data_IF_269348903740
#
_entry.id   IF_269348903740
#
_cell.length_a   1.000
_cell.length_b   1.000
_cell.length_c   1.000
_cell.angle_alpha   90.00
_cell.angle_beta   90.00
_cell.angle_gamma   90.00
#
_symmetry.space_group_name_H-M   'P 1'
#
loop_
_entity.id
_entity.type
_entity.pdbx_description
1 polymer ?
#
# COMPACT_ATOMS: atom_id res chain seq x y z
N UNK A 1 11.91 9.66 15.69
CA UNK A 1 11.49 10.50 14.39
C UNK A 1 12.12 10.55 13.09
N UNK A 2 11.60 10.14 12.13
CA UNK A 2 12.29 10.39 10.87
C UNK A 2 11.85 10.95 10.08
N UNK A 3 12.38 12.07 8.73
CA UNK A 3 11.85 12.76 8.64
C UNK A 3 11.29 11.77 6.89
N UNK A 4 10.28 12.11 6.54
CA UNK A 4 9.62 11.98 5.39
C UNK A 4 9.54 13.12 4.54
N UNK A 5 10.56 12.64 2.95
CA UNK A 5 10.46 12.90 2.00
C UNK A 5 9.08 13.11 0.84
N UNK A 6 9.23 13.46 0.03
CA UNK A 6 8.34 13.21 -1.16
C UNK A 6 8.54 11.77 -1.63
N UNK A 7 9.57 11.38 -1.54
CA UNK A 7 10.02 9.98 -2.23
C UNK A 7 10.36 9.03 -1.67
N UNK A 8 10.76 9.05 0.03
CA UNK A 8 11.04 8.23 0.98
C UNK A 8 10.91 8.47 2.19
N UNK A 9 11.40 8.08 3.57
CA UNK A 9 11.66 8.00 4.33
C UNK A 9 13.33 8.01 4.30
N UNK A 10 13.50 9.34 5.40
CA UNK A 10 15.70 9.36 5.28
C UNK A 10 15.80 7.55 5.82
N UNK A 11 16.98 7.30 5.34
CA UNK A 11 17.65 6.62 5.30
C UNK A 11 16.88 5.16 4.73
N UNK A 12 15.98 5.03 4.50
CA UNK A 12 15.22 3.89 3.54
C UNK A 12 16.26 3.57 2.27
N UNK A 13 16.73 3.04 1.92
CA UNK A 13 17.33 2.60 0.66
C UNK A 13 16.36 1.60 -0.28
N UNK A 14 16.29 2.42 -1.74
CA UNK A 14 15.55 1.77 -2.65
C UNK A 14 16.15 1.63 -3.81
N UNK A 15 16.28 0.43 -3.87
CA UNK A 15 17.28 -1.07 -4.75
C UNK A 15 16.22 -0.84 -5.98
N UNK A 16 14.92 -0.48 -6.21
CA UNK A 16 14.43 -0.43 -7.38
C UNK A 16 13.43 0.42 -7.46
N UNK A 17 14.25 2.07 -7.83
CA UNK A 17 13.26 2.88 -8.34
C UNK A 17 12.17 2.69 -9.35
N UNK A 18 11.98 1.68 -10.34
CA UNK A 18 10.77 1.48 -11.49
C UNK A 18 9.76 1.06 -10.17
N UNK A 19 9.92 -0.03 -9.72
CA UNK A 19 8.60 -1.09 -9.31
C UNK A 19 8.32 -0.53 -8.01
N UNK A 20 9.14 -0.11 -7.28
CA UNK A 20 9.14 0.03 -5.39
C UNK A 20 9.32 1.38 -5.33
N UNK A 21 9.53 2.19 -6.17
CA UNK A 21 10.32 3.93 -5.70
C UNK A 21 9.29 4.75 -6.54
N UNK A 22 9.95 5.83 -6.51
CA UNK A 22 9.42 6.90 -6.99
C UNK A 22 8.02 7.94 -5.89
N UNK A 23 7.86 8.92 -6.89
CA UNK A 23 6.85 10.21 -5.66
C UNK A 23 5.46 9.18 -5.56
N UNK A 24 5.04 8.56 -6.40
CA UNK A 24 3.90 7.53 -6.35
C UNK A 24 3.72 6.68 -5.11
N UNK A 25 4.60 6.11 -4.95
CA UNK A 25 4.95 4.77 -4.03
C UNK A 25 6.42 5.09 -2.66
N UNK A 26 5.76 6.36 -2.61
CA UNK A 26 7.20 6.72 -1.66
C UNK A 26 7.17 6.26 -0.38
N UNK A 27 5.50 5.70 -0.18
CA UNK A 27 5.45 4.80 1.47
C UNK A 27 4.58 3.57 1.56
N UNK A 28 5.51 2.34 1.50
CA UNK A 28 4.36 0.88 1.62
C UNK A 28 3.76 1.21 2.93
N UNK A 29 2.18 0.24 2.92
CA UNK A 29 1.14 -0.06 3.74
C UNK A 29 0.91 -0.74 3.58
N UNK A 30 0.99 -1.70 4.93
CA UNK A 30 0.69 -2.78 5.45
C UNK A 30 0.00 -3.19 6.79
N UNK A 31 -1.34 -3.66 6.58
CA UNK A 31 -2.08 -4.12 7.75
C UNK A 31 -1.58 -5.16 8.52
N UNK A 32 -1.37 -4.59 9.83
CA UNK A 32 -1.23 -5.76 10.51
C UNK A 32 -2.39 -6.96 11.53
N UNK A 33 -3.13 -6.50 10.62
CA UNK A 33 -4.81 -6.91 10.43
C UNK A 33 -4.50 -8.62 9.64
N UNK A 34 -4.14 -8.60 8.46
CA UNK A 34 -3.47 -10.29 7.95
C UNK A 34 -2.60 -10.91 8.29
N UNK A 35 -1.61 -10.10 9.78
CA UNK A 35 -0.80 -11.05 9.97
C UNK A 35 -1.14 -12.28 10.88
N UNK A 36 -1.82 -12.05 11.23
CA UNK A 36 -2.35 -14.40 11.64
C UNK A 36 -2.93 -14.49 10.83
N UNK A 37 -3.39 -14.70 9.59
CA UNK A 37 -3.74 -15.09 8.17
C UNK A 37 -2.47 -15.77 7.60
N UNK A 38 -1.55 -14.67 7.59
CA UNK A 38 -0.21 -15.30 7.03
C UNK A 38 0.97 -16.08 8.30
N UNK A 39 0.63 -15.91 9.30
CA UNK A 39 1.40 -16.61 10.52
C UNK A 39 0.98 -18.13 9.75
N UNK A 40 -0.12 -18.21 10.18
CA UNK A 40 -0.94 -19.39 10.31
C UNK A 40 -0.47 -20.23 8.48
N UNK A 41 -0.11 -19.32 7.25
CA UNK A 41 0.15 -19.61 6.36
C UNK A 41 1.32 -20.11 5.87
N UNK A 42 1.92 -19.02 6.47
CA UNK A 42 3.53 -19.60 6.85
C UNK A 42 4.09 -20.31 7.47
N UNK A 43 3.49 -21.14 8.88
CA UNK A 43 3.67 -21.56 10.05
C UNK A 43 4.68 -20.59 11.12
N UNK A 44 4.70 -19.59 11.04
CA UNK A 44 6.01 -18.66 11.24
C UNK A 44 5.05 -17.30 12.39
N UNK A 45 5.62 -17.57 13.15
CA UNK A 45 5.59 -15.69 13.70
C UNK A 45 6.31 -14.79 12.82
N UNK A 46 5.40 -13.28 12.70
CA UNK A 46 5.87 -12.25 12.02
C UNK A 46 5.95 -11.13 13.03
N UNK A 47 6.97 -10.02 12.66
CA UNK A 47 7.43 -8.72 12.97
C UNK A 47 6.77 -8.06 12.24
N UNK A 48 6.81 -6.71 12.59
CA UNK A 48 6.23 -5.78 11.73
C UNK A 48 7.36 -5.51 10.71
N UNK A 49 6.64 -5.19 9.78
CA UNK A 49 7.91 -4.98 8.43
C UNK A 49 7.85 -6.41 7.94
N UNK A 50 7.33 -7.37 8.36
CA UNK A 50 7.42 -9.12 7.42
C UNK A 50 7.14 -8.87 5.80
N UNK A 51 6.59 -8.07 5.71
CA UNK A 51 6.28 -7.80 3.77
C UNK A 51 7.06 -7.11 3.07
N UNK A 52 8.12 -6.07 3.95
CA UNK A 52 8.58 -4.68 3.18
C UNK A 52 8.26 -3.57 3.21
N UNK A 53 6.95 -3.63 3.92
CA UNK A 53 5.70 -2.08 4.18
C UNK A 53 7.00 -1.12 5.50
N UNK A 54 6.78 -0.39 4.80
CA UNK A 54 7.64 1.18 5.93
C UNK A 54 6.27 1.10 7.43
N UNK A 55 5.48 1.18 6.87
CA UNK A 55 4.65 1.38 7.72
C UNK A 55 3.65 0.24 7.95
N UNK A 56 3.31 -0.65 9.07
CA UNK A 56 2.25 -1.54 9.92
C UNK A 56 1.29 -0.53 10.59
N UNK A 57 0.32 -0.57 10.05
CA UNK A 57 -1.01 -0.44 10.53
C UNK A 57 -2.28 -1.00 10.90
N UNK A 58 -2.88 -0.51 11.99
CA UNK A 58 -4.16 -1.01 12.52
C UNK A 58 -5.29 -0.97 11.51
N UNK A 59 -6.76 -1.96 11.49
CA UNK A 59 -7.76 -1.36 11.71
C UNK A 59 -8.01 -0.48 9.82
N UNK A 60 -6.82 -0.29 9.27
CA UNK A 60 -6.78 -0.11 7.39
C UNK A 60 -6.97 -0.84 6.44
N UNK A 61 -7.87 -1.68 6.28
CA UNK A 61 -7.88 -2.89 5.06
C UNK A 61 -7.90 -2.50 4.00
N UNK A 62 -8.00 -3.61 3.14
CA UNK A 62 -7.54 -2.39 1.57
C UNK A 62 -9.52 -2.34 1.44
N UNK A 63 -10.57 -3.01 1.66
CA UNK A 63 -11.78 -2.79 1.63
C UNK A 63 -12.37 -1.09 2.30
N UNK A 64 -11.37 -1.10 3.69
CA UNK A 64 -11.58 0.37 4.28
C UNK A 64 -11.07 1.66 3.83
N UNK A 65 -10.33 1.63 2.67
CA UNK A 65 -9.46 2.67 1.95
C UNK A 65 -9.60 3.36 0.80
N UNK A 66 -9.98 4.36 0.36
CA UNK A 66 -9.70 4.19 -1.09
C UNK A 66 -8.53 5.08 -1.75
N UNK A 67 -8.67 4.58 -2.53
CA UNK A 67 -7.27 5.83 -3.69
C UNK A 67 -7.88 7.14 -3.51
N UNK A 68 -6.81 7.85 -3.21
CA UNK A 68 -7.50 8.89 -3.04
C UNK A 68 -7.60 10.12 -1.62
N UNK A 69 -7.88 8.98 -0.63
CA UNK A 69 -7.77 9.36 0.77
C UNK A 69 -6.84 9.92 0.95
N UNK A 70 -6.95 11.16 1.67
CA UNK A 70 -5.36 11.89 2.61
C UNK A 70 -6.08 11.73 3.99
N UNK A 71 -4.35 11.60 4.62
CA UNK A 71 -4.37 11.55 5.78
C UNK A 71 -3.34 12.34 6.27
N UNK A 72 -3.09 12.93 7.69
CA UNK A 72 -2.43 13.65 8.04
C UNK A 72 -1.20 12.20 9.10
N UNK A 73 -0.48 11.76 8.75
CA UNK A 73 0.52 10.76 9.37
C UNK A 73 2.08 12.30 10.63
N UNK A 74 1.93 12.38 11.30
CA UNK A 74 2.76 13.26 12.17
C UNK A 74 2.58 14.78 11.40
N UNK A 75 4.20 15.62 11.12
CA UNK A 75 3.71 16.27 10.54
C UNK A 75 3.73 16.50 8.54
N UNK A 76 3.72 15.15 8.44
CA UNK A 76 3.89 15.13 6.93
C UNK A 76 1.94 14.43 6.73
N UNK A 77 1.39 14.96 4.90
CA UNK A 77 0.44 14.65 4.77
C UNK A 77 0.54 13.94 3.72
N UNK A 78 0.09 12.31 3.75
CA UNK A 78 0.22 11.44 2.77
C UNK A 78 -1.61 11.21 2.06
N UNK A 79 -1.33 10.39 0.79
CA UNK A 79 -2.30 10.28 -0.17
C UNK A 79 -2.50 8.49 -0.59
N UNK A 80 -3.26 7.83 -0.73
CA UNK A 80 -3.48 6.65 -1.51
C UNK A 80 -3.24 6.97 -2.72
N UNK A 81 -2.41 6.25 -3.34
CA UNK A 81 -2.21 6.03 -4.66
C UNK A 81 -2.99 4.57 -5.33
N UNK A 82 -2.25 3.59 -4.91
CA UNK A 82 -2.91 2.46 -5.18
C UNK A 82 -2.58 1.36 -4.44
N UNK A 83 -2.68 -0.13 -4.74
CA UNK A 83 -2.60 -1.28 -4.17
C UNK A 83 -1.05 -1.50 -4.44
N UNK A 84 -0.63 -2.50 -3.60
CA UNK A 84 0.78 -2.38 -3.85
C UNK A 84 0.66 -3.95 -4.97
N UNK A 85 1.77 -3.86 -5.20
CA UNK A 85 1.99 -5.13 -6.39
C UNK A 85 3.32 -5.95 -5.75
N UNK A 86 2.64 -6.73 -4.86
CA UNK A 86 3.87 -8.16 -4.10
C UNK A 86 4.92 -8.78 -5.02
N UNK A 87 5.99 -8.16 -4.73
CA UNK A 87 7.51 -8.51 -6.17
C UNK A 87 7.98 -10.33 -5.88
N UNK A 88 8.86 -10.63 -6.28
CA UNK A 88 9.20 -11.66 -6.16
C UNK A 88 10.52 -11.50 -4.83
N UNK A 89 10.78 -10.65 -4.18
CA UNK A 89 11.57 -10.64 -3.02
C UNK A 89 11.23 -11.18 -1.89
N UNK A 90 9.21 -11.11 -2.19
CA UNK A 90 9.06 -12.02 -0.56
C UNK A 90 8.85 -13.73 -0.78
N UNK A 91 8.59 -13.97 -2.28
CA UNK A 91 8.59 -15.02 -2.19
C UNK A 91 10.38 -16.00 -1.71
N UNK A 92 11.27 -14.81 -2.39
CA UNK A 92 12.45 -15.62 -1.71
C UNK A 92 12.86 -15.16 -0.38
N UNK A 93 12.62 -14.24 0.01
CA UNK A 93 12.55 -14.21 1.67
C UNK A 93 11.60 -15.44 2.63
N UNK A 94 10.73 -15.48 2.13
CA UNK A 94 9.97 -16.99 2.83
C UNK A 94 9.71 -18.27 2.11
N UNK A 95 10.82 -18.31 0.86
CA UNK A 95 10.96 -20.05 0.23
C UNK A 95 9.58 -20.00 -0.21
N UNK A 96 8.62 -19.48 -0.93
CA UNK A 96 7.50 -19.56 -1.21
C UNK A 96 7.26 -19.14 -2.73
N UNK A 97 7.67 -19.65 -3.64
CA UNK A 97 7.07 -18.86 -5.16
C UNK A 97 6.48 -18.50 -5.69
N UNK A 98 4.76 -19.35 -4.70
CA UNK A 98 3.61 -18.65 -5.26
C UNK A 98 2.90 -17.71 -4.27
N UNK A 99 3.73 -16.74 -3.71
CA UNK A 99 3.44 -15.76 -2.27
C UNK A 99 3.01 -14.88 -2.98
N UNK A 100 3.75 -14.19 -4.11
CA UNK A 100 2.73 -13.02 -4.64
C UNK A 100 1.41 -13.46 -5.39
N UNK A 101 1.54 -14.51 -5.73
CA UNK A 101 0.04 -14.90 -6.07
C UNK A 101 -0.80 -14.94 -5.09
N UNK A 102 -0.77 -15.72 -4.32
CA UNK A 102 -1.32 -15.49 -2.61
C UNK A 102 -1.96 -14.37 -2.27
N UNK A 103 -0.97 -13.50 -2.27
CA UNK A 103 -1.43 -11.73 -2.00
C UNK A 103 -2.61 -11.25 -3.33
N UNK A 104 -2.04 -11.76 -4.53
CA UNK A 104 -3.32 -11.20 -4.98
C UNK A 104 -4.72 -12.42 -5.31
N UNK A 105 -4.50 -13.53 -4.61
CA UNK A 105 -5.95 -14.29 -4.68
C UNK A 105 -6.75 -13.35 -3.27
N UNK A 106 -5.82 -13.89 -2.65
CA UNK A 106 -6.61 -12.78 -0.79
C UNK A 106 -7.02 -11.46 -0.90
N UNK A 107 -6.39 -10.62 -2.21
CA UNK A 107 -6.66 -8.98 -1.78
C UNK A 107 -5.29 -8.67 -0.88
N UNK A 108 -4.74 -8.89 -0.02
CA UNK A 108 -4.62 -8.44 1.11
C UNK A 108 -3.07 -8.27 0.97
N UNK A 109 -2.79 -7.23 0.30
CA UNK A 109 -1.70 -6.56 -0.42
C UNK A 109 -1.34 -5.30 -0.03
N UNK A 110 -1.85 -5.03 1.08
CA UNK A 110 -1.52 -3.10 1.56
C UNK A 110 -1.74 -2.47 0.36
N UNK A 111 -0.97 -0.98 0.51
CA UNK A 111 -1.34 -0.26 -0.81
C UNK A 111 -0.12 0.74 -0.53
N UNK A 112 0.17 2.11 -1.19
CA UNK A 112 0.91 3.03 -1.49
C UNK A 112 0.49 4.55 -0.87
N UNK A 113 0.99 5.07 -0.24
CA UNK A 113 1.26 6.39 -0.12
C UNK A 113 2.11 7.26 -1.38
N UNK A 114 1.42 8.27 -1.98
CA UNK A 114 2.67 9.78 -2.04
C UNK A 114 2.58 10.51 -0.92
N UNK A 115 3.89 11.62 -0.96
CA UNK A 115 3.52 12.22 0.24
C UNK A 115 3.25 13.42 -0.29
N UNK A 116 1.98 14.35 0.34
CA UNK A 116 1.72 15.86 -0.49
C UNK A 116 2.29 16.87 0.38
N UNK A 117 2.70 16.52 1.39
CA UNK A 117 3.65 17.38 2.69
C UNK A 117 4.35 16.39 3.18
N UNK A 118 5.73 17.20 2.95
CA UNK A 118 6.94 16.62 3.58
C UNK A 118 6.82 16.85 5.27
N UNK A 119 7.62 15.98 6.06
CA UNK A 119 7.63 15.97 7.50
C UNK A 119 7.98 15.27 8.50
N UNK A 120 8.37 15.11 9.50
CA UNK A 120 8.93 14.66 10.80
C UNK A 120 7.62 13.66 11.49
N UNK A 121 8.04 11.95 11.43
CA UNK A 121 7.18 10.92 11.69
C UNK A 121 7.80 10.08 12.80
N UNK A 122 6.91 10.01 13.50
CA UNK A 122 7.34 9.02 14.65
C UNK A 122 6.69 7.85 14.73
N UNK A 123 7.25 6.99 15.45
CA UNK A 123 6.26 5.42 15.42
C UNK A 123 5.24 5.86 16.66
N UNK A 124 4.87 6.70 17.32
CA UNK A 124 3.74 7.04 18.18
C UNK A 124 2.67 7.85 17.30
N UNK A 125 3.05 8.46 15.97
CA UNK A 125 2.04 8.78 15.32
C UNK A 125 0.90 8.02 14.38
N UNK A 126 -0.09 8.85 14.97
CA UNK A 126 -1.38 7.48 14.25
C UNK A 126 -1.77 8.77 13.09
N UNK A 127 -2.16 7.49 12.06
CA UNK A 127 -2.88 8.63 10.51
C UNK A 127 -4.35 8.69 11.22
N UNK A 128 -4.45 10.41 10.91
CA UNK A 128 -5.30 10.90 10.98
C UNK A 128 -6.06 11.35 9.30
N UNK A 129 -7.10 11.00 9.20
CA UNK A 129 -8.06 10.99 7.73
C UNK A 129 -8.52 12.63 7.78
N UNK A 130 -8.15 13.27 7.03
CA UNK A 130 -8.13 14.46 6.60
C UNK A 130 -9.04 14.73 5.53
N UNK A 131 -9.32 13.80 4.44
CA UNK A 131 -10.17 13.84 3.59
C UNK A 131 -10.34 12.10 2.41
N UNK A 132 -11.62 12.35 2.64
CA UNK A 132 -11.94 11.17 1.69
C UNK A 132 -12.30 11.34 0.39
N UNK A 133 -11.93 10.86 -0.15
CA UNK A 133 -11.90 11.04 -1.76
C UNK A 133 -13.55 10.32 -2.45
N UNK A 134 -13.75 11.43 -3.49
CA UNK A 134 -15.54 11.21 -3.18
C UNK A 134 -15.56 10.24 -4.82
N UNK A 135 -14.87 9.75 -5.33
CA UNK A 135 -15.09 8.61 -6.26
C UNK A 135 -15.30 7.10 -5.30
N UNK A 136 -14.64 6.91 -4.12
CA UNK A 136 -15.23 6.14 -3.52
C UNK A 136 -14.83 4.30 -3.80
N UNK A 137 -13.72 4.56 -4.78
CA UNK A 137 -12.49 3.26 -5.47
C UNK A 137 -11.73 3.26 -4.09
N UNK A 138 -12.34 1.97 -3.51
CA UNK A 138 -11.25 1.48 -2.23
C UNK A 138 -10.20 0.69 -3.23
N UNK A 139 -9.43 0.31 -2.40
CA UNK A 139 -7.88 -0.43 -2.83
C UNK A 139 -8.66 -1.92 -2.78
N UNK A 140 -9.40 -2.72 -2.21
CA UNK A 140 -10.04 -3.54 -2.60
C UNK A 140 -10.73 -3.76 -3.79
N UNK A 141 -11.15 -3.21 -4.58
CA UNK A 141 -12.52 -2.80 -5.63
C UNK A 141 -10.82 -2.49 -6.62
N UNK A 142 -10.07 -2.39 -6.55
CA UNK A 142 -9.06 -1.75 -7.70
C UNK A 142 -8.30 -3.23 -7.96
N UNK A 143 -8.07 -3.93 -6.57
CA UNK A 143 -7.28 -5.07 -7.00
C UNK A 143 -8.49 -6.21 -7.58
N UNK A 144 -9.57 -6.39 -7.28
CA UNK A 144 -10.58 -7.19 -8.24
C UNK A 144 -10.87 -6.87 -9.34
N UNK A 145 -10.72 -5.79 -9.50
CA UNK A 145 -11.01 -5.29 -11.11
C UNK A 145 -9.63 -5.50 -11.86
N UNK A 146 -8.42 -5.36 -11.43
CA UNK A 146 -6.76 -5.67 -11.83
C UNK A 146 -6.84 -6.98 -12.07
N UNK A 147 -7.26 -8.10 -10.94
CA UNK A 147 -6.65 -9.50 -10.88
C UNK A 147 -7.57 -10.64 -11.42
N UNK A 148 -8.67 -10.44 -11.07
CA UNK A 148 -9.78 -11.07 -11.70
C UNK A 148 -11.19 -10.68 -11.76
N UNK A 149 -11.37 -9.38 -12.71
CA UNK A 149 -12.34 -8.76 -13.47
C UNK A 149 -11.72 -8.23 -14.53
N UNK A 150 -10.97 -8.31 -14.79
CA UNK A 150 -9.71 -8.28 -16.03
C UNK A 150 -10.80 -7.51 -17.33
N UNK A 151 -11.51 -8.09 -17.71
CA UNK A 151 -12.63 -7.66 -18.91
C UNK A 151 -13.64 -6.68 -18.23
N UNK A 152 -13.44 -6.08 -17.24
CA UNK A 152 -14.61 -5.15 -16.84
C UNK A 152 -14.08 -3.72 -16.98
N UNK A 153 -14.93 -3.43 -18.08
CA UNK A 153 -14.65 -2.32 -18.81
C UNK A 153 -15.06 -0.83 -17.77
N UNK A 154 -16.41 -1.25 -16.86
CA UNK A 154 -17.15 -0.16 -16.14
C UNK A 154 -16.12 0.00 -15.02
N UNK A 155 -15.37 -1.33 -14.37
CA UNK A 155 -14.59 -1.15 -13.19
C UNK A 155 -13.53 -0.34 -13.41
N UNK A 156 -12.74 -0.61 -14.86
CA UNK A 156 -11.46 -0.10 -14.95
C UNK A 156 -11.51 1.45 -15.42
N UNK A 157 -12.77 1.77 -15.33
CA UNK A 157 -13.63 3.32 -16.11
C UNK A 157 -13.65 4.02 -14.75
N UNK A 158 -13.98 3.52 -13.66
CA UNK A 158 -13.90 4.11 -12.02
C UNK A 158 -12.69 4.19 -11.67
N UNK A 159 -12.08 3.21 -12.07
CA UNK A 159 -10.52 3.23 -11.04
C UNK A 159 -9.82 4.79 -12.26
N UNK A 160 -9.87 4.85 -13.79
CA UNK A 160 -9.04 6.01 -14.69
C UNK A 160 -9.92 6.82 -13.57
N UNK A 161 -10.92 7.69 -13.14
CA UNK A 161 -11.34 8.53 -13.15
C UNK A 161 -10.80 8.76 -11.45
N UNK A 162 -10.47 8.50 -10.75
CA UNK A 162 -9.61 8.87 -9.43
C UNK A 162 -8.43 9.76 -10.15
N UNK A 163 -8.47 11.14 -9.82
CA UNK A 163 -6.86 11.89 -10.02
C UNK A 163 -6.06 11.39 -9.31
N UNK A 164 -5.68 10.62 -8.34
CA UNK A 164 -4.81 10.51 -7.53
C UNK A 164 -4.10 9.28 -8.07
N UNK A 165 -5.21 8.55 -8.69
CA UNK A 165 -3.94 7.37 -8.99
C UNK A 165 -3.15 7.51 -9.58
N UNK A 166 -2.14 6.42 -9.00
CA UNK A 166 -0.57 5.74 -9.49
C UNK A 166 -0.86 6.89 -10.84
N UNK A 167 0.34 6.91 -11.51
CA UNK A 167 1.06 6.85 -13.29
C UNK A 167 1.05 5.08 -13.73
N UNK A 168 1.49 4.62 -13.17
CA UNK A 168 2.03 3.20 -13.20
C UNK A 168 0.20 2.32 -13.26
N UNK A 169 -0.25 2.80 -12.72
CA UNK A 169 -1.95 2.11 -12.97
C UNK A 169 -2.78 2.87 -14.05
N UNK A 170 -2.09 3.87 -14.69
CA UNK A 170 -2.83 5.06 -15.78
C UNK A 170 -2.66 3.90 -17.03
#
# INVERSE_FOLDING_TARGET
>A
PVYLSFVKFNGDGQADLVHHGGVDKAVCVYTGDHYPYWEKELNQDLVYGAFGENITVSSMREEDVCIGDTFELGQAIVQVTQPRQPCFKLAKKYNIPKLPLYFQETGYTGFYFRVLKEGWVSPADTLKLLKSDLKGVTVAFANRIMHKEKQNLEGAKRILEVHALSTSWR
#
